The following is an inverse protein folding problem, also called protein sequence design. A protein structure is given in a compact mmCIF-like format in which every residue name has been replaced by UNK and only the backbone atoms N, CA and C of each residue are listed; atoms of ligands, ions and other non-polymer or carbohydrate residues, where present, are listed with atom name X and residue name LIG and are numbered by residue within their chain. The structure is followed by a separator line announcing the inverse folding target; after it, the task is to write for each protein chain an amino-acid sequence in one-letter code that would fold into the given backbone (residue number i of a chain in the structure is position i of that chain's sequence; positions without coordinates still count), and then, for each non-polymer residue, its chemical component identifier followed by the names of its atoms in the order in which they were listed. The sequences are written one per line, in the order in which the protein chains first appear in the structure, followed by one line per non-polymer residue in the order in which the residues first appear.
data_IF_265678863174
#
_entry.id   IF_265678863174
#
_cell.length_a   1.000
_cell.length_b   1.000
_cell.length_c   1.000
_cell.angle_alpha   90.00
_cell.angle_beta   90.00
_cell.angle_gamma   90.00
#
_symmetry.space_group_name_H-M   'P 1'
#
loop_
_entity.id
_entity.type
_entity.pdbx_description
1 polymer ?
#
# COMPACT_ATOMS: atom_id res chain seq x y z
N UNK A 1 37.89 -33.84 8.27
CA UNK A 1 36.71 -33.21 9.08
C UNK A 1 35.97 -32.16 8.07
N UNK A 2 34.36 -32.69 7.64
CA UNK A 2 33.89 -31.93 6.14
C UNK A 2 32.99 -31.05 6.98
N UNK A 3 33.45 -29.88 6.00
CA UNK A 3 32.81 -28.52 5.86
C UNK A 3 31.08 -28.86 6.19
N UNK A 4 30.76 -28.43 7.17
CA UNK A 4 29.27 -28.30 7.08
C UNK A 4 28.66 -27.13 6.04
N UNK A 5 28.36 -27.41 4.66
CA UNK A 5 27.30 -27.12 4.30
C UNK A 5 26.18 -26.17 4.69
N UNK A 6 26.14 -24.78 5.01
CA UNK A 6 25.53 -23.91 5.43
C UNK A 6 24.33 -23.94 4.29
N UNK A 7 23.05 -24.40 5.42
CA UNK A 7 21.82 -24.29 4.42
C UNK A 7 21.54 -22.79 4.21
N UNK A 8 20.63 -22.61 3.36
CA UNK A 8 20.03 -21.69 2.81
C UNK A 8 19.37 -21.08 3.90
N UNK A 9 19.43 -19.88 4.21
CA UNK A 9 18.12 -19.51 5.53
C UNK A 9 16.71 -19.29 4.98
N UNK A 10 15.95 -20.27 5.35
CA UNK A 10 14.88 -20.50 4.27
C UNK A 10 14.14 -19.16 4.58
N UNK A 11 13.34 -18.55 3.73
CA UNK A 11 13.05 -17.41 3.23
C UNK A 11 11.74 -17.03 3.94
N UNK A 12 11.86 -16.21 5.42
CA UNK A 12 10.72 -15.84 6.97
C UNK A 12 10.10 -14.30 5.88
N UNK A 13 10.85 -14.26 4.97
CA UNK A 13 10.85 -12.78 4.89
C UNK A 13 9.47 -12.02 3.71
N UNK A 14 8.33 -12.26 4.40
CA UNK A 14 6.81 -11.68 3.66
C UNK A 14 7.01 -10.19 2.77
N UNK A 15 8.70 -9.53 2.64
CA UNK A 15 8.43 -8.28 1.72
C UNK A 15 8.43 -9.20 0.15
N UNK A 16 8.72 -10.11 0.03
CA UNK A 16 8.64 -10.38 -1.12
C UNK A 16 6.84 -10.40 -1.62
N UNK A 17 5.94 -10.47 -0.62
CA UNK A 17 4.53 -10.66 -0.95
C UNK A 17 4.38 -9.05 -0.88
N UNK A 18 4.47 -8.16 -0.09
CA UNK A 18 4.83 -6.79 -0.24
C UNK A 18 4.82 -6.43 -1.35
N UNK A 19 6.09 -6.81 -1.73
CA UNK A 19 6.63 -6.06 -3.30
C UNK A 19 5.78 -6.93 -4.58
N UNK A 20 5.20 -7.98 -4.36
CA UNK A 20 4.47 -8.31 -5.31
C UNK A 20 2.64 -8.04 -5.07
N UNK A 21 2.27 -7.43 -3.99
CA UNK A 21 1.17 -6.34 -3.70
C UNK A 21 1.12 -5.43 -4.70
N UNK A 22 2.80 -4.14 -4.42
CA UNK A 22 2.89 -3.14 -4.69
C UNK A 22 2.82 -3.49 -6.23
N UNK A 23 3.26 -4.12 -6.76
CA UNK A 23 3.41 -4.54 -8.15
C UNK A 23 2.01 -4.53 -8.90
N UNK A 24 1.52 -5.40 -8.24
CA UNK A 24 0.20 -5.32 -8.83
C UNK A 24 -0.11 -4.89 -8.49
N UNK A 25 -0.72 -3.94 -7.47
CA UNK A 25 -1.70 -2.80 -7.62
C UNK A 25 -1.06 -1.70 -8.48
N UNK A 26 0.07 -1.21 -8.85
CA UNK A 26 0.49 -0.41 -10.28
C UNK A 26 -0.01 -1.06 -10.95
N UNK A 27 -0.45 -2.26 -11.93
CA UNK A 27 -0.80 -2.83 -12.80
C UNK A 27 -2.27 -3.41 -13.33
N UNK A 28 -3.04 -3.36 -11.69
CA UNK A 28 -4.45 -3.48 -11.99
C UNK A 28 -5.01 -2.53 -12.61
N UNK A 29 -6.00 -2.90 -13.34
CA UNK A 29 -7.35 -2.12 -14.45
C UNK A 29 -8.05 -1.69 -13.36
N UNK A 30 -8.31 -0.64 -13.20
CA UNK A 30 -8.86 0.47 -12.54
C UNK A 30 -9.69 1.16 -13.69
N UNK A 31 -11.19 1.30 -12.97
CA UNK A 31 -12.28 2.40 -13.32
C UNK A 31 -11.55 3.80 -13.13
N UNK A 32 -11.82 4.80 -14.13
CA UNK A 32 -10.88 6.13 -13.65
C UNK A 32 -11.33 6.99 -12.45
N UNK A 33 -12.36 6.63 -11.62
CA UNK A 33 -13.15 6.81 -10.41
C UNK A 33 -12.46 6.37 -9.36
N UNK A 34 -11.94 5.42 -9.37
CA UNK A 34 -11.19 4.19 -8.64
C UNK A 34 -10.10 4.65 -8.52
N UNK A 35 -9.33 5.08 -9.84
CA UNK A 35 -7.75 5.42 -10.14
C UNK A 35 -7.58 6.45 -9.24
N UNK A 36 -8.63 7.94 -9.41
CA UNK A 36 -8.46 9.08 -8.78
C UNK A 36 -7.78 8.79 -7.20
N UNK A 37 -9.10 7.95 -6.15
CA UNK A 37 -8.90 7.59 -5.16
C UNK A 37 -7.88 6.74 -4.95
N UNK A 38 -7.41 5.91 -5.27
CA UNK A 38 -6.42 5.00 -5.40
C UNK A 38 -4.92 6.06 -4.95
N UNK A 39 -4.78 6.73 -5.66
CA UNK A 39 -3.50 8.11 -5.51
C UNK A 39 -3.79 8.60 -4.79
N UNK A 40 -5.13 8.98 -4.51
CA UNK A 40 -5.21 9.99 -3.19
C UNK A 40 -4.88 9.15 -2.17
N UNK A 41 -5.62 8.27 -1.37
CA UNK A 41 -5.23 7.48 -0.64
C UNK A 41 -4.03 6.63 -0.55
N UNK A 42 -3.30 6.72 -1.85
CA UNK A 42 -1.51 6.41 -1.76
C UNK A 42 -0.92 7.35 -1.09
N UNK A 43 -0.87 8.79 -1.74
CA UNK A 43 -0.83 9.70 -1.60
C UNK A 43 -0.82 10.09 0.31
N UNK A 44 -2.03 9.96 0.80
CA UNK A 44 -2.68 10.06 2.39
C UNK A 44 -1.97 9.63 3.28
N UNK A 45 -1.69 8.02 2.54
CA UNK A 45 -1.31 7.24 3.70
C UNK A 45 0.40 6.89 3.66
N UNK A 46 1.05 7.61 2.89
CA UNK A 46 2.66 7.34 2.45
C UNK A 46 3.02 8.62 3.21
N UNK A 47 3.73 7.87 4.88
CA UNK A 47 4.35 8.81 5.33
C UNK A 47 5.90 9.66 4.77
N UNK A 48 6.62 9.58 3.93
CA UNK A 48 7.80 10.42 3.16
C UNK A 48 7.05 11.83 2.66
N UNK A 49 5.93 11.99 2.59
CA UNK A 49 5.00 13.14 2.14
C UNK A 49 5.70 14.17 2.55
N UNK A 50 6.84 15.04 2.61
CA UNK A 50 7.15 16.19 3.25
C UNK A 50 6.72 17.63 2.23
N UNK A 51 6.48 18.63 2.92
CA UNK A 51 6.50 19.88 2.12
C UNK A 51 8.27 20.40 1.85
N UNK A 52 8.50 20.66 1.24
CA UNK A 52 10.10 21.80 1.00
C UNK A 52 9.60 22.58 0.21
N UNK A 53 9.88 23.91 1.38
CA UNK A 53 9.27 25.33 0.55
C UNK A 53 7.65 25.06 0.08
N UNK A 54 7.23 25.24 -1.45
CA UNK A 54 6.28 25.14 -2.08
C UNK A 54 6.21 23.82 -2.88
N UNK A 55 6.62 23.04 -2.58
CA UNK A 55 6.65 21.65 -3.21
C UNK A 55 6.37 20.61 -2.50
N UNK A 56 5.81 19.10 -2.63
CA UNK A 56 5.56 18.27 -2.22
C UNK A 56 6.61 17.07 -2.67
N UNK A 57 7.92 16.56 -1.68
CA UNK A 57 8.70 15.14 -2.22
C UNK A 57 7.93 14.08 -1.32
N UNK A 58 8.10 13.31 -2.06
CA UNK A 58 7.94 11.80 -1.23
C UNK A 58 8.65 10.72 -1.68
N UNK A 59 8.65 9.98 -1.06
CA UNK A 59 9.61 9.10 -1.03
C UNK A 59 9.19 7.57 -0.50
N UNK A 60 9.10 6.63 -1.87
CA UNK A 60 8.70 5.23 -2.04
C UNK A 60 9.73 4.39 -1.69
N UNK A 61 9.56 3.35 -0.77
CA UNK A 61 10.37 2.21 -0.62
C UNK A 61 10.42 1.54 -2.09
N UNK A 62 9.66 1.59 -3.13
CA UNK A 62 9.16 0.51 -3.70
C UNK A 62 9.52 1.23 -5.20
N UNK A 63 10.47 1.43 -5.98
CA UNK A 63 10.40 1.99 -7.75
C UNK A 63 9.78 2.02 -8.32
N UNK A 64 9.16 0.78 -8.23
CA UNK A 64 7.64 1.07 -9.21
C UNK A 64 6.38 1.62 -9.07
N UNK A 65 6.05 1.87 -7.63
CA UNK A 65 5.29 2.39 -7.01
C UNK A 65 5.69 4.13 -7.44
N UNK A 66 6.68 4.63 -7.57
CA UNK A 66 6.88 6.28 -7.58
C UNK A 66 6.99 6.08 -9.48
N UNK A 67 7.77 5.38 -9.82
CA UNK A 67 7.18 5.29 -11.63
C UNK A 67 5.90 5.14 -12.02
N UNK A 68 5.00 4.93 -11.36
CA UNK A 68 3.81 3.94 -11.58
C UNK A 68 2.55 5.64 -11.39
N UNK A 69 3.22 6.27 -10.31
CA UNK A 69 2.54 7.64 -9.59
C UNK A 69 2.84 8.85 -10.48
N UNK A 70 4.19 9.00 -11.11
CA UNK A 70 4.61 9.68 -11.69
C UNK A 70 4.12 9.21 -13.31
N UNK A 71 3.95 8.43 -13.79
CA UNK A 71 2.69 7.78 -15.11
C UNK A 71 1.73 7.93 -14.96
N UNK A 72 0.78 7.98 -13.89
CA UNK A 72 -0.47 8.36 -13.67
C UNK A 72 -1.01 9.87 -13.05
N UNK A 73 0.19 10.56 -13.20
CA UNK A 73 0.03 12.30 -12.64
C UNK A 73 -0.05 12.66 -14.10
N UNK A 74 0.95 11.94 -14.87
CA UNK A 74 1.26 12.61 -15.89
C UNK A 74 0.95 14.38 -16.25
N UNK A 75 2.33 15.44 -15.15
CA UNK A 75 1.60 16.18 -15.12
C UNK A 75 3.12 17.08 -15.18
N UNK A 76 3.48 17.90 -16.06
CA UNK A 76 4.53 19.08 -16.00
C UNK A 76 5.24 19.14 -15.02
N UNK A 77 4.76 19.31 -13.96
CA UNK A 77 4.78 19.79 -12.48
C UNK A 77 5.37 18.67 -11.61
N UNK A 78 5.50 17.43 -11.60
CA UNK A 78 5.69 16.18 -11.14
C UNK A 78 6.90 15.84 -11.84
N UNK A 79 8.03 15.49 -11.26
CA UNK A 79 8.89 15.02 -11.96
C UNK A 79 9.62 13.79 -10.50
N UNK A 80 10.23 12.26 -11.14
CA UNK A 80 10.90 11.35 -10.29
C UNK A 80 12.33 11.96 -10.40
N UNK A 81 12.53 12.56 -9.46
CA UNK A 81 14.14 13.00 -9.04
C UNK A 81 14.73 11.40 -9.06
N UNK A 82 14.77 10.80 -8.89
CA UNK A 82 15.28 9.40 -8.74
C UNK A 82 14.74 7.95 -8.85
N UNK A 83 15.42 6.59 -9.13
CA UNK A 83 14.59 5.58 -8.65
C UNK A 83 15.79 4.53 -8.87
N UNK A 84 15.65 3.62 -7.94
CA UNK A 84 16.74 2.45 -8.17
C UNK A 84 16.34 0.95 -6.79
N UNK A 85 17.17 0.71 -6.75
CA UNK A 85 17.46 -0.34 -6.02
C UNK A 85 16.41 0.01 -4.56
N UNK A 86 16.28 0.99 -4.59
CA UNK A 86 16.18 1.67 -2.65
C UNK A 86 15.16 2.28 -2.64
N UNK A 87 14.14 2.38 -4.04
CA UNK A 87 12.84 3.19 -4.30
C UNK A 87 12.89 4.29 -5.40
N UNK A 88 12.35 5.23 -5.01
CA UNK A 88 11.91 6.53 -5.64
C UNK A 88 11.62 7.49 -4.77
N UNK A 89 11.76 8.94 -5.78
CA UNK A 89 11.83 10.32 -4.64
C UNK A 89 10.81 10.21 -5.87
N UNK A 90 9.86 11.05 -6.15
CA UNK A 90 8.40 11.37 -6.82
C UNK A 90 8.88 13.17 -5.77
N UNK A 91 8.72 14.50 -6.33
CA UNK A 91 8.20 15.85 -6.30
C UNK A 91 7.21 16.57 -7.02
N UNK A 92 6.45 16.89 -6.07
CA UNK A 92 5.17 18.06 -7.09
C UNK A 92 5.58 19.32 -6.86
N UNK A 93 5.95 19.93 -7.63
CA UNK A 93 5.95 21.44 -7.61
C UNK A 93 4.90 22.33 -7.27
N UNK A 94 3.67 21.92 -7.82
CA UNK A 94 2.65 23.15 -7.14
C UNK A 94 1.76 22.28 -7.00
N UNK A 95 1.72 21.46 -5.65
CA UNK A 95 1.06 20.04 -5.26
C UNK A 95 -1.07 20.44 -5.01
N UNK A 96 -1.49 21.75 -4.36
CA UNK A 96 -2.57 22.25 -4.71
C UNK A 96 -3.34 22.26 -6.27
N UNK A 97 -2.53 22.76 -7.36
CA UNK A 97 -3.05 22.46 -8.83
C UNK A 97 -2.79 21.04 -9.29
N UNK A 98 -2.04 20.14 -9.22
CA UNK A 98 -1.78 19.13 -9.24
C UNK A 98 -2.37 18.17 -9.19
N UNK A 99 -2.81 18.22 -7.50
CA UNK A 99 -3.27 17.19 -6.52
C UNK A 99 -4.80 17.80 -6.25
N UNK A 100 -5.44 18.67 -6.43
CA UNK A 100 -6.63 19.38 -6.62
C UNK A 100 -7.92 18.38 -7.02
N UNK A 101 -7.12 17.77 -8.18
CA UNK A 101 -8.91 16.93 -8.94
C UNK A 101 -8.21 15.61 -7.90
N UNK A 102 -7.33 15.20 -7.17
CA UNK A 102 -7.68 14.16 -6.37
C UNK A 102 -8.12 14.02 -4.81
N UNK A 103 -8.09 15.49 -5.20
CA UNK A 103 -9.21 15.88 -3.32
C UNK A 103 -8.39 16.36 -2.18
N UNK A 104 -6.88 16.46 -2.98
CA UNK A 104 -5.99 17.21 -1.72
C UNK A 104 -5.95 19.27 -1.61
N UNK A 105 -6.57 19.11 -0.32
CA UNK A 105 -7.01 20.40 -0.05
C UNK A 105 -6.49 21.08 0.79
N UNK A 106 -4.90 22.00 1.17
CA UNK A 106 -4.08 22.61 1.99
C UNK A 106 -3.70 21.47 3.36
N UNK A 107 -2.93 20.28 2.79
CA UNK A 107 -2.66 19.50 3.58
C UNK A 107 -3.50 18.43 3.70
N UNK A 108 -4.84 18.09 3.61
CA UNK A 108 -5.86 17.45 3.76
C UNK A 108 -6.11 16.52 2.60
N UNK A 109 -6.39 15.78 2.98
CA UNK A 109 -7.37 14.69 1.91
C UNK A 109 -8.60 14.64 1.88
N UNK A 110 -9.35 14.88 1.27
CA UNK A 110 -11.11 14.72 0.92
C UNK A 110 -11.50 13.35 0.27
N UNK A 111 -11.60 12.35 0.59
CA UNK A 111 -12.02 11.27 0.32
C UNK A 111 -13.68 10.82 -0.32
N UNK A 112 -14.09 10.63 -1.68
CA UNK A 112 -15.19 10.39 -2.00
C UNK A 112 -16.20 9.34 -1.51
N UNK A 113 -17.42 9.27 -1.18
CA UNK A 113 -18.10 7.96 -0.75
C UNK A 113 -18.62 7.38 -1.98
N UNK A 114 -19.04 5.98 -1.30
CA UNK A 114 -19.43 4.90 -2.55
C UNK A 114 -18.54 4.03 -2.97
N UNK A 115 -18.68 3.10 -3.48
CA UNK A 115 -18.17 1.50 -3.62
C UNK A 115 -16.81 2.03 -4.22
N UNK A 116 -16.79 2.32 -5.50
CA UNK A 116 -15.66 3.20 -6.23
C UNK A 116 -14.45 3.42 -5.36
N UNK A 117 -14.93 4.68 -4.34
CA UNK A 117 -14.19 5.37 -3.58
C UNK A 117 -13.84 4.06 -2.21
N UNK A 118 -14.70 3.07 -1.98
CA UNK A 118 -14.17 2.38 -1.07
C UNK A 118 -13.26 1.65 -1.82
N UNK A 119 -12.83 0.76 -2.96
CA UNK A 119 -12.30 0.33 -3.94
C UNK A 119 -10.57 1.26 -3.95
N UNK A 120 -11.22 2.29 -4.42
CA UNK A 120 -9.29 3.00 -4.24
C UNK A 120 -8.70 3.47 -3.52
N UNK A 121 -9.77 3.65 -2.00
CA UNK A 121 -8.80 4.22 -0.88
C UNK A 121 -8.60 3.26 -0.70
N UNK A 122 -8.85 1.94 -0.57
CA UNK A 122 -8.38 0.83 0.09
C UNK A 122 -7.21 0.34 -0.54
N UNK A 123 -7.28 0.23 -1.96
CA UNK A 123 -6.24 -0.10 -2.45
C UNK A 123 -4.75 0.82 -2.28
N UNK A 124 -4.89 2.10 -2.30
CA UNK A 124 -4.29 3.26 -1.83
C UNK A 124 -3.57 2.77 -0.89
N UNK A 125 -4.27 2.80 0.49
CA UNK A 125 -3.94 2.14 1.67
C UNK A 125 -2.97 1.30 1.46
N UNK A 126 -3.19 -0.12 1.15
CA UNK A 126 -2.58 -1.16 1.19
C UNK A 126 -1.38 -0.95 0.41
N UNK A 127 -1.36 -0.18 -0.96
CA UNK A 127 -0.51 0.32 -1.67
C UNK A 127 0.88 0.98 -1.02
N UNK A 128 0.53 1.89 -0.18
CA UNK A 128 1.30 2.91 0.58
C UNK A 128 1.99 1.77 1.56
N UNK A 129 1.25 1.64 2.36
CA UNK A 129 1.38 1.19 4.02
C UNK A 129 1.30 -0.60 4.42
N UNK A 130 0.85 -1.47 3.72
CA UNK A 130 0.35 -2.44 3.36
C UNK A 130 1.69 -3.48 3.75
N UNK A 131 1.85 -4.14 4.91
CA UNK A 131 2.67 -4.54 5.69
C UNK A 131 2.09 -6.64 5.93
N UNK A 132 2.55 -7.33 5.39
CA UNK A 132 2.65 -8.93 5.51
C UNK A 132 2.87 -9.56 6.78
N UNK A 133 3.01 -10.30 7.18
CA UNK A 133 3.51 -11.59 8.37
C UNK A 133 2.69 -12.50 8.27
N UNK A 134 3.29 -13.18 9.42
CA UNK A 134 2.35 -14.71 9.68
C UNK A 134 0.80 -14.46 10.39
N UNK A 135 1.26 -12.81 10.28
CA UNK A 135 -0.37 -12.57 11.76
C UNK A 135 -1.40 -11.95 10.55
N UNK A 136 -1.22 -11.78 9.36
CA UNK A 136 -2.21 -11.28 8.38
C UNK A 136 -1.53 -9.79 7.92
N UNK A 137 -1.93 -9.21 7.71
CA UNK A 137 -2.17 -7.91 6.83
C UNK A 137 -2.00 -6.64 7.45
N UNK A 138 -1.22 -6.29 7.68
CA UNK A 138 -1.14 -4.61 9.02
C UNK A 138 -0.89 -3.19 7.51
N UNK A 139 -2.00 -2.65 7.56
CA UNK A 139 -1.39 -1.34 7.22
C UNK A 139 -1.49 0.01 7.90
N UNK A 140 -0.69 0.71 7.96
CA UNK A 140 -0.40 1.93 8.79
C UNK A 140 -0.95 2.66 8.11
N UNK A 141 -1.70 3.14 9.39
CA UNK A 141 -2.56 4.86 8.91
C UNK A 141 -1.84 6.13 9.43
N UNK A 142 -2.44 7.09 9.10
CA UNK A 142 -1.68 8.65 9.35
C UNK A 142 -2.11 9.23 10.77
N UNK A 143 -3.79 8.40 10.88
CA UNK A 143 -4.35 9.23 12.24
C UNK A 143 -5.31 8.11 12.72
N UNK A 144 -5.41 7.76 14.15
CA UNK A 144 -6.83 6.72 14.49
C UNK A 144 -8.55 7.21 13.93
N UNK A 145 -8.36 8.45 13.12
CA UNK A 145 -9.57 9.22 12.58
C UNK A 145 -9.47 8.03 10.59
N UNK A 146 -8.07 8.35 10.63
CA UNK A 146 -8.03 7.58 9.03
C UNK A 146 -8.39 6.22 9.43
N UNK A 147 -7.53 5.59 11.11
CA UNK A 147 -8.12 3.89 10.81
C UNK A 147 -9.30 3.51 10.61
N UNK A 148 -10.31 4.23 11.43
CA UNK A 148 -11.38 3.99 11.73
C UNK A 148 -12.06 4.44 10.42
N UNK A 149 -11.21 5.46 9.18
CA UNK A 149 -12.34 5.34 7.96
C UNK A 149 -11.76 4.39 7.85
N UNK A 150 -10.47 3.91 7.44
CA UNK A 150 -10.22 2.84 6.33
C UNK A 150 -10.51 1.44 6.44
N UNK A 151 -11.16 1.21 8.20
CA UNK A 151 -11.88 -0.14 8.79
C UNK A 151 -13.35 -0.10 8.13
N UNK A 152 -14.31 1.39 8.00
CA UNK A 152 -15.23 1.39 7.75
C UNK A 152 -15.26 1.12 6.32
N UNK A 153 -14.29 2.08 5.71
CA UNK A 153 -14.17 1.66 3.97
C UNK A 153 -14.33 0.15 3.34
N UNK A 154 -12.87 -0.89 4.04
CA UNK A 154 -12.53 -1.82 3.96
C UNK A 154 -13.78 -2.73 4.31
N UNK A 155 -14.95 -2.64 5.45
CA UNK A 155 -16.08 -3.24 5.75
C UNK A 155 -17.15 -3.05 4.37
N UNK A 156 -17.37 -1.71 3.62
CA UNK A 156 -17.99 -2.10 2.92
C UNK A 156 -17.47 -2.81 1.22
N UNK A 157 -16.53 -3.13 1.45
CA UNK A 157 -16.23 -4.06 0.46
C UNK A 157 -16.16 -5.41 0.95
N UNK A 158 -16.62 -5.69 2.10
CA UNK A 158 -16.23 -7.31 2.62
C UNK A 158 -15.33 -7.79 3.04
N UNK A 159 -14.63 -6.89 3.27
CA UNK A 159 -13.11 -6.74 3.78
C UNK A 159 -12.71 -6.96 5.47
N UNK A 160 -12.99 -7.84 6.26
CA UNK A 160 -12.88 -8.11 7.49
C UNK A 160 -11.58 -7.02 7.92
N UNK A 161 -11.50 -6.16 8.04
CA UNK A 161 -10.10 -5.30 8.73
C UNK A 161 -10.71 -5.07 10.37
N UNK A 162 -9.97 -5.15 11.19
CA UNK A 162 -10.34 -4.26 12.47
C UNK A 162 -8.98 -2.84 13.11
N UNK A 163 -9.86 -2.11 13.30
CA UNK A 163 -8.70 -1.23 14.18
C UNK A 163 -7.58 -1.89 15.22
N UNK A 164 -6.48 -1.45 15.28
CA UNK A 164 -5.59 -1.97 16.55
C UNK A 164 -5.56 -0.83 17.58
N UNK A 165 -5.06 -1.24 18.55
CA UNK A 165 -4.76 -0.07 20.25
C UNK A 165 -3.08 -0.11 19.61
N UNK A 166 -2.70 1.12 20.19
CA UNK A 166 -2.01 1.78 19.88
C UNK A 166 -1.71 2.45 18.69
N UNK A 167 -0.56 1.86 17.92
CA UNK A 167 -0.19 3.14 17.10
C UNK A 167 -1.43 2.57 15.66
N UNK A 168 -1.99 3.59 15.15
CA UNK A 168 -2.57 3.75 14.78
C UNK A 168 -2.73 3.07 13.03
N UNK A 169 -3.08 1.34 13.29
CA UNK A 169 -3.13 0.87 11.62
C UNK A 169 -4.55 0.05 11.73
N UNK A 170 -4.99 -0.49 10.30
CA UNK A 170 -5.78 -1.82 9.97
C UNK A 170 -5.23 -2.92 9.99
N UNK A 171 -6.12 -4.30 10.54
CA UNK A 171 -5.06 -5.26 10.29
C UNK A 171 -6.35 -6.27 9.97
N UNK A 172 -5.86 -7.27 9.14
CA UNK A 172 -6.97 -8.16 8.46
C UNK A 172 -6.40 -9.36 9.32
N UNK A 173 -6.97 -10.24 9.61
CA UNK A 173 -6.79 -11.52 10.45
C UNK A 173 -5.80 -12.23 8.86
N UNK A 174 -4.88 -13.49 9.19
CA UNK A 174 -4.77 -14.32 8.54
C UNK A 174 -5.29 -15.34 7.56
N UNK A 175 -6.85 -15.30 8.11
CA UNK A 175 -7.68 -16.44 7.49
C UNK A 175 -8.31 -14.83 6.18
N UNK A 176 -8.56 -14.01 6.60
CA UNK A 176 -9.23 -13.31 5.81
C UNK A 176 -8.31 -12.42 4.74
N UNK A 177 -6.77 -12.89 4.71
CA UNK A 177 -5.88 -11.68 3.75
C UNK A 177 -6.24 -12.61 2.47
N UNK A 178 -6.71 -13.48 1.65
CA UNK A 178 -6.76 -14.02 0.20
C UNK A 178 -8.13 -13.59 0.17
N UNK A 179 -9.06 -13.32 0.82
CA UNK A 179 -10.48 -12.73 0.39
C UNK A 179 -10.70 -10.98 -0.03
N UNK A 180 -9.35 -10.44 1.02
CA UNK A 180 -9.35 -8.98 1.12
C UNK A 180 -8.03 -8.97 -0.15
N UNK A 181 -7.65 -9.76 -0.23
CA UNK A 181 -6.64 -9.35 -1.68
C UNK A 181 -7.34 -9.57 -3.18
N UNK A 182 -8.40 -10.29 -3.09
CA UNK A 182 -9.24 -10.79 -4.53
C UNK A 182 -10.20 -9.35 -4.35
N UNK A 183 -10.79 -8.83 -3.25
CA UNK A 183 -11.61 -8.09 -3.13
C UNK A 183 -10.82 -6.47 -3.90
N UNK A 184 -9.67 -6.57 -3.21
CA UNK A 184 -8.80 -5.41 -3.98
C UNK A 184 -8.09 -5.56 -5.48
N UNK A 185 -8.78 -6.83 -6.20
CA UNK A 185 -8.64 -6.89 -7.80
C UNK A 185 -7.34 -7.74 -8.11
N UNK A 186 -6.06 -8.15 -6.66
CA UNK A 186 -5.07 -8.53 -6.82
C UNK A 186 -4.96 -9.70 -5.93
N UNK A 187 -5.81 -11.17 -6.50
CA UNK A 187 -5.73 -12.37 -6.41
C UNK A 187 -4.67 -13.04 -6.56
N UNK A 188 -3.84 -12.55 -7.31
CA UNK A 188 -3.09 -13.60 -7.80
C UNK A 188 -1.47 -13.80 -6.67
N UNK A 189 -1.88 -12.23 -6.09
CA UNK A 189 -0.59 -12.28 -4.79
C UNK A 189 -1.35 -13.40 -3.69
N UNK A 190 -2.47 -14.15 -3.54
CA UNK A 190 -3.07 -15.13 -2.44
C UNK A 190 -2.38 -16.06 -2.28
N UNK A 191 -1.83 -16.74 -2.93
CA UNK A 191 -1.60 -17.70 -3.46
C UNK A 191 0.12 -17.87 -3.01
N UNK A 192 0.58 -16.97 -2.98
CA UNK A 192 2.00 -16.22 -2.60
C UNK A 192 1.94 -15.85 -0.88
N UNK A 193 1.09 -15.49 -0.17
CA UNK A 193 0.81 -15.41 1.19
C UNK A 193 0.48 -16.64 1.73
N UNK A 194 0.05 -17.30 1.06
CA UNK A 194 -0.48 -18.74 1.76
C UNK A 194 0.76 -19.91 1.62
N UNK A 195 1.82 -19.84 0.97
CA UNK A 195 2.65 -20.88 0.31
C UNK A 195 3.72 -20.37 1.42
N UNK A 196 3.99 -19.04 1.82
CA UNK A 196 4.76 -18.20 3.30
C UNK A 196 4.16 -18.53 4.64
N UNK A 197 3.04 -18.25 4.57
CA UNK A 197 2.42 -18.45 5.91
C UNK A 197 2.23 -20.33 6.60
N UNK A 198 2.14 -20.93 5.53
CA UNK A 198 2.48 -22.15 5.53
C UNK A 198 3.47 -22.93 5.61
N UNK A 199 4.26 -22.72 5.11
CA UNK A 199 5.88 -22.81 5.43
C UNK A 199 6.30 -22.19 6.85
N UNK A 200 6.21 -21.02 7.24
CA UNK A 200 6.65 -20.49 8.65
C UNK A 200 5.80 -21.42 10.22
N UNK A 201 4.43 -21.85 10.05
CA UNK A 201 3.52 -22.16 10.53
C UNK A 201 4.06 -23.83 11.16
N UNK A 202 5.23 -24.48 9.85
CA UNK A 202 5.65 -25.60 10.00
C UNK A 202 6.58 -25.43 10.91
N UNK A 203 7.30 -24.28 10.53
CA UNK A 203 9.05 -24.07 11.26
C UNK A 203 8.54 -23.47 12.75
N UNK A 204 7.50 -23.49 13.10
CA UNK A 204 7.24 -23.33 14.63
C UNK A 204 7.23 -24.18 15.00
N UNK A 205 6.51 -25.54 14.72
CA UNK A 205 5.99 -26.84 15.74
C UNK A 205 6.86 -27.78 15.14
N UNK A 206 8.41 -27.32 14.76
CA UNK A 206 9.54 -28.58 14.77
C UNK A 206 10.44 -28.06 15.80
#
# INVERSE_FOLDING_TARGET
MPAARRRPNRATNFSSVTSSTRLHLCAVAEHPEVRIRHVAALLAFTPTARRVGHRLRIQFEHGPTAMWLTEVLANKDVQLLDVGGNGGTVEIARPQIVLGRYGFRDGRWVFGQGIAAAEGISRGAVHAAGTFNGHGLKVACPSAPMMLTLTAVMSRLGINAKPTEGDPRAAIAPADVPTALEQLGIAAVAEQYRHLREANTMGDRS
#
